data_IF_761673374944
#
_entry.id   IF_761673374944
#
_cell.length_a   1.000
_cell.length_b   1.000
_cell.length_c   1.000
_cell.angle_alpha   90.00
_cell.angle_beta   90.00
_cell.angle_gamma   90.00
#
_symmetry.space_group_name_H-M   'P 1'
#
loop_
_entity.id
_entity.type
_entity.pdbx_description
1 polymer ?
#
# COMPACT_ATOMS: atom_id res chain seq x y z
N UNK A 1 -65.21 43.24 55.45
CA UNK A 1 -64.25 42.53 55.17
C UNK A 1 -64.40 41.03 55.44
N UNK A 2 -64.31 40.35 53.85
CA UNK A 2 -65.36 39.19 53.82
C UNK A 2 -64.23 37.74 54.28
N UNK A 3 -64.36 36.78 54.36
CA UNK A 3 -63.95 35.49 53.89
C UNK A 3 -64.85 34.58 54.95
N UNK A 4 -65.94 33.43 54.51
CA UNK A 4 -65.60 32.54 53.68
C UNK A 4 -64.81 31.49 53.86
N UNK A 5 -65.93 30.15 55.07
CA UNK A 5 -65.15 29.30 54.71
C UNK A 5 -65.25 27.62 53.72
N UNK A 6 -64.33 27.12 53.23
CA UNK A 6 -64.23 26.34 52.44
C UNK A 6 -62.73 25.17 52.25
N UNK A 7 -63.55 23.99 52.72
CA UNK A 7 -62.99 22.97 52.64
C UNK A 7 -62.18 22.53 51.36
N UNK A 8 -61.03 22.25 51.60
CA UNK A 8 -60.36 20.90 50.33
C UNK A 8 -59.56 19.93 51.54
N UNK A 9 -59.52 18.81 51.99
CA UNK A 9 -59.09 17.40 51.17
C UNK A 9 -57.87 17.01 51.35
N UNK A 10 -57.45 16.27 51.90
CA UNK A 10 -55.90 15.62 52.18
C UNK A 10 -55.75 14.90 51.09
N UNK A 11 -54.38 15.07 49.95
CA UNK A 11 -54.38 14.33 49.24
C UNK A 11 -52.83 13.89 49.39
N UNK A 12 -52.09 12.75 49.84
CA UNK A 12 -50.88 12.31 49.86
C UNK A 12 -50.80 11.78 48.70
N UNK A 13 -49.74 12.73 48.24
CA UNK A 13 -48.74 12.06 46.79
C UNK A 13 -47.34 11.76 47.67
N UNK A 14 -47.82 10.07 47.91
CA UNK A 14 -46.47 9.63 47.98
C UNK A 14 -45.28 9.56 46.91
N UNK A 15 -44.03 10.47 47.10
CA UNK A 15 -43.27 10.31 46.54
C UNK A 15 -42.23 9.68 45.99
N UNK A 16 -42.36 9.00 44.93
CA UNK A 16 -41.87 7.68 44.13
C UNK A 16 -40.01 8.06 44.03
N UNK A 17 -39.36 7.13 44.62
CA UNK A 17 -38.08 7.06 44.38
C UNK A 17 -37.84 7.67 42.66
N UNK A 18 -37.33 8.80 43.09
CA UNK A 18 -36.19 9.19 41.68
C UNK A 18 -35.47 7.85 40.68
N UNK A 19 -35.94 7.86 39.97
CA UNK A 19 -35.35 6.42 39.10
C UNK A 19 -34.15 7.16 38.55
N UNK A 20 -32.96 6.23 39.40
CA UNK A 20 -31.40 6.24 38.78
C UNK A 20 -32.04 6.05 37.45
N UNK A 21 -31.58 7.33 36.39
CA UNK A 21 -31.14 7.24 35.30
C UNK A 21 -29.78 6.91 35.10
N UNK A 22 -30.18 5.75 34.49
CA UNK A 22 -28.75 5.06 33.69
C UNK A 22 -28.24 5.80 33.33
N UNK A 23 -26.97 6.26 33.51
CA UNK A 23 -25.88 6.88 32.75
C UNK A 23 -25.97 6.27 31.20
N UNK A 24 -26.20 6.64 30.27
CA UNK A 24 -25.56 5.58 29.11
C UNK A 24 -24.32 5.88 29.23
N UNK A 25 -23.52 4.72 29.31
CA UNK A 25 -22.10 5.06 29.34
C UNK A 25 -21.39 4.89 27.93
N UNK A 26 -21.87 5.83 27.38
CA UNK A 26 -21.82 6.25 25.99
C UNK A 26 -20.34 6.34 25.81
N UNK A 27 -19.60 5.36 25.25
CA UNK A 27 -17.77 5.17 24.97
C UNK A 27 -17.55 5.99 23.35
N UNK A 28 -16.74 6.69 23.38
CA UNK A 28 -16.52 7.82 22.17
C UNK A 28 -15.11 6.67 21.91
N UNK A 29 -15.14 6.54 20.00
CA UNK A 29 -13.97 5.92 19.87
C UNK A 29 -12.84 6.71 20.10
N UNK A 30 -13.07 7.90 20.63
CA UNK A 30 -11.86 8.81 20.58
C UNK A 30 -11.50 8.43 22.34
N UNK A 31 -12.54 7.83 23.12
CA UNK A 31 -11.77 7.70 24.09
C UNK A 31 -11.28 6.48 24.77
N UNK A 32 -11.17 5.60 23.54
CA UNK A 32 -10.10 4.38 23.64
C UNK A 32 -9.10 4.72 23.64
N UNK A 33 -8.67 3.35 24.04
CA UNK A 33 -6.43 3.95 24.32
C UNK A 33 -5.49 3.42 22.72
N UNK A 34 -5.19 4.41 22.51
CA UNK A 34 -3.61 4.25 21.45
C UNK A 34 -3.55 2.39 21.04
N UNK A 35 -3.57 1.68 21.71
CA UNK A 35 -3.56 0.52 21.56
C UNK A 35 -4.30 -0.46 20.86
N UNK A 36 -5.94 0.14 21.34
CA UNK A 36 -7.03 -0.27 21.13
C UNK A 36 -7.40 -0.23 19.67
N UNK A 37 -7.20 1.23 19.24
CA UNK A 37 -7.02 2.06 17.99
C UNK A 37 -6.71 1.38 16.88
N UNK A 38 -5.37 1.01 17.23
CA UNK A 38 -4.09 0.56 16.77
C UNK A 38 -4.13 -1.02 16.36
N UNK A 39 -4.71 -1.55 17.13
CA UNK A 39 -5.74 -3.05 17.05
C UNK A 39 -6.37 -3.32 16.51
N UNK A 40 -7.44 -2.45 16.33
CA UNK A 40 -9.13 -2.28 15.22
C UNK A 40 -8.47 -1.76 13.84
N UNK A 41 -7.11 -1.09 13.78
CA UNK A 41 -6.63 -0.65 12.72
C UNK A 41 -6.25 -1.55 11.38
N UNK A 42 -5.93 -2.37 12.29
CA UNK A 42 -4.70 -4.14 11.89
C UNK A 42 -6.07 -5.21 10.97
N UNK A 43 -7.12 -4.88 11.55
CA UNK A 43 -8.74 -5.59 10.87
C UNK A 43 -8.72 -4.95 9.50
N UNK A 44 -8.62 -3.68 9.43
CA UNK A 44 -9.46 -2.54 8.53
C UNK A 44 -8.73 -2.94 6.60
N UNK A 45 -8.68 -2.48 6.06
CA UNK A 45 -8.04 -2.36 5.01
C UNK A 45 -7.11 -0.85 4.98
N UNK A 46 -5.94 -0.84 4.49
CA UNK A 46 -5.11 -0.36 3.70
C UNK A 46 -5.81 1.14 4.05
N UNK A 47 -6.49 1.57 2.92
CA UNK A 47 -6.88 2.59 2.27
C UNK A 47 -7.87 3.25 3.27
N UNK A 48 -8.55 2.52 4.13
CA UNK A 48 -9.60 2.78 5.11
C UNK A 48 -8.96 3.22 6.41
N UNK A 49 -7.36 2.60 6.60
CA UNK A 49 -6.94 2.77 7.85
C UNK A 49 -5.57 4.17 7.52
N UNK A 50 -5.58 4.70 5.97
CA UNK A 50 -5.39 5.92 5.64
C UNK A 50 -6.16 6.69 6.29
N UNK A 51 -7.31 6.36 5.68
CA UNK A 51 -8.31 7.47 5.66
C UNK A 51 -8.63 7.81 7.17
N UNK A 52 -8.88 6.64 8.07
CA UNK A 52 -9.15 6.84 9.36
C UNK A 52 -8.26 7.96 10.32
N UNK A 53 -6.74 8.13 9.43
CA UNK A 53 -5.29 8.59 9.82
C UNK A 53 -5.21 10.08 9.95
N UNK A 54 -6.68 10.68 8.72
CA UNK A 54 -6.94 12.29 8.25
C UNK A 54 -7.71 12.69 9.66
N UNK A 55 -8.48 11.80 10.09
CA UNK A 55 -9.83 12.58 11.19
C UNK A 55 -9.45 12.96 12.24
N UNK A 56 -7.98 12.80 12.56
CA UNK A 56 -7.33 13.69 13.80
C UNK A 56 -6.26 13.18 13.97
N UNK A 57 -5.42 14.27 14.76
CA UNK A 57 -4.08 14.37 14.85
C UNK A 57 -3.41 13.05 15.41
N UNK A 58 -3.97 12.51 16.67
CA UNK A 58 -3.73 11.50 17.19
C UNK A 58 -3.76 10.16 16.64
N UNK A 59 -4.57 10.02 15.48
CA UNK A 59 -5.14 8.69 14.72
C UNK A 59 -3.73 9.01 13.49
N UNK A 60 -3.26 9.98 13.52
CA UNK A 60 -2.84 10.39 12.43
C UNK A 60 -1.16 9.84 12.78
N UNK A 61 -0.89 10.02 14.43
CA UNK A 61 0.64 9.87 14.45
C UNK A 61 0.48 8.69 14.65
N UNK A 62 -0.45 8.05 15.54
CA UNK A 62 -0.79 6.48 16.22
C UNK A 62 -0.75 5.66 14.51
N UNK A 63 -1.25 6.22 13.52
CA UNK A 63 -1.25 5.11 12.66
C UNK A 63 0.11 5.25 11.73
N UNK A 64 1.18 5.85 11.33
CA UNK A 64 1.59 6.45 10.81
C UNK A 64 3.21 6.21 11.32
N UNK A 65 3.09 5.62 12.77
CA UNK A 65 4.54 5.31 13.47
C UNK A 65 3.75 4.12 14.13
N UNK A 66 2.87 3.04 13.78
CA UNK A 66 2.77 1.80 14.24
C UNK A 66 3.42 0.87 13.01
N UNK A 67 4.90 1.07 13.90
CA UNK A 67 5.30 -0.56 12.85
C UNK A 67 4.76 -1.98 12.91
N UNK A 68 3.99 -2.06 13.74
CA UNK A 68 3.58 -3.46 13.85
C UNK A 68 2.32 -3.85 12.65
N UNK A 69 1.47 -2.49 12.61
CA UNK A 69 0.64 -2.51 11.83
C UNK A 69 0.97 -2.30 10.42
N UNK A 70 2.28 -1.76 9.86
CA UNK A 70 2.66 -1.53 8.43
C UNK A 70 3.51 -2.53 8.36
N UNK A 71 4.47 -3.34 8.91
CA UNK A 71 4.75 -4.78 8.86
C UNK A 71 3.57 -5.50 8.30
N UNK A 72 2.52 -5.77 9.10
CA UNK A 72 1.11 -6.64 8.92
C UNK A 72 0.93 -6.21 8.09
N UNK A 73 0.85 -5.46 7.18
CA UNK A 73 0.25 -4.50 5.86
C UNK A 73 1.13 -4.97 5.28
N UNK A 74 2.29 -5.42 5.17
CA UNK A 74 3.76 -5.37 4.29
C UNK A 74 3.49 -6.90 3.82
N UNK A 75 3.04 -7.68 5.05
CA UNK A 75 2.48 -9.32 4.67
C UNK A 75 1.46 -9.39 3.99
N UNK A 76 0.50 -8.84 4.56
CA UNK A 76 -0.62 -9.37 4.03
C UNK A 76 -0.78 -8.82 2.32
N UNK A 77 -0.51 -7.69 2.41
CA UNK A 77 -0.82 -6.94 1.36
C UNK A 77 -0.06 -6.95 -0.28
N UNK A 78 1.42 -7.58 0.16
CA UNK A 78 2.19 -7.54 -0.42
C UNK A 78 2.91 -8.91 -0.62
N UNK A 79 3.03 -9.94 0.74
CA UNK A 79 3.75 -10.85 0.89
C UNK A 79 5.76 -10.32 1.38
N UNK A 80 5.54 -9.68 2.20
CA UNK A 80 6.93 -8.83 2.22
C UNK A 80 6.72 -9.09 4.08
N UNK A 81 7.39 -9.98 4.37
CA UNK A 81 7.54 -10.07 5.64
C UNK A 81 9.46 -9.74 5.76
N UNK A 82 8.93 -8.10 6.33
CA UNK A 82 10.54 -7.23 6.56
C UNK A 82 10.40 -6.96 8.22
N UNK A 83 11.83 -7.63 8.55
CA UNK A 83 12.07 -8.05 9.51
C UNK A 83 12.99 -6.41 10.37
N UNK A 84 13.36 -5.72 8.88
CA UNK A 84 14.46 -4.60 9.22
C UNK A 84 13.77 -3.68 8.18
N UNK A 85 13.67 -2.06 8.34
CA UNK A 85 13.35 -1.14 8.04
C UNK A 85 14.17 -0.20 7.32
N UNK A 86 15.60 -0.04 7.59
CA UNK A 86 16.17 0.94 7.70
C UNK A 86 17.16 0.34 5.47
N UNK A 87 16.85 1.64 4.88
CA UNK A 87 17.48 2.97 5.49
C UNK A 87 16.46 4.01 5.84
N UNK A 88 15.21 3.13 5.64
CA UNK A 88 13.80 3.84 5.39
C UNK A 88 13.27 4.32 7.05
N UNK A 89 12.52 5.74 7.04
CA UNK A 89 12.41 5.59 8.42
C UNK A 89 11.30 5.23 9.25
N UNK A 90 10.45 4.39 8.69
CA UNK A 90 8.76 4.02 9.25
C UNK A 90 8.47 2.48 7.99
N UNK A 91 7.99 1.51 8.86
CA UNK A 91 7.52 0.25 7.95
C UNK A 91 6.31 1.71 7.06
N UNK A 92 5.83 2.42 7.33
CA UNK A 92 4.45 2.96 6.84
C UNK A 92 5.55 3.60 5.57
N UNK A 93 6.37 4.40 4.98
CA UNK A 93 7.40 4.81 4.65
C UNK A 93 7.57 3.98 3.10
N UNK A 94 8.38 2.53 3.60
CA UNK A 94 8.25 1.38 2.88
C UNK A 94 7.27 0.78 2.05
N UNK A 95 5.61 0.86 2.70
CA UNK A 95 4.42 0.57 2.40
C UNK A 95 3.56 1.53 1.64
N UNK A 96 4.18 2.58 1.62
CA UNK A 96 3.60 3.85 0.43
C UNK A 96 4.55 3.46 -0.34
N UNK A 97 5.95 3.22 -0.64
CA UNK A 97 6.72 2.97 -1.76
C UNK A 97 6.50 1.44 -2.26
N UNK A 98 6.17 0.42 -2.05
CA UNK A 98 5.95 -1.09 -2.12
C UNK A 98 4.54 -0.67 -3.08
N UNK A 99 3.77 0.02 -2.78
CA UNK A 99 2.20 0.66 -3.19
C UNK A 99 2.43 1.33 -4.20
N UNK A 100 3.08 2.36 -4.11
CA UNK A 100 3.39 2.91 -5.69
C UNK A 100 4.09 2.29 -6.64
N UNK A 101 5.02 1.59 -6.19
CA UNK A 101 5.74 0.98 -7.52
C UNK A 101 4.93 -0.12 -7.59
N UNK A 102 4.30 -1.18 -6.93
CA UNK A 102 3.14 -1.83 -7.91
C UNK A 102 2.12 -1.47 -8.60
N UNK A 103 1.91 -0.01 -8.70
CA UNK A 103 1.09 0.74 -9.10
C UNK A 103 1.37 0.97 -10.39
N UNK A 104 2.54 1.44 -10.45
CA UNK A 104 3.35 1.92 -11.66
C UNK A 104 3.51 0.66 -12.74
N UNK A 105 4.01 -0.59 -11.66
CA UNK A 105 4.20 -1.73 -12.73
C UNK A 105 3.31 -2.00 -13.46
N UNK A 106 1.66 -2.13 -13.06
CA UNK A 106 0.40 -2.08 -13.41
C UNK A 106 0.81 -1.18 -14.94
N UNK A 107 0.79 0.17 -14.69
CA UNK A 107 0.53 1.05 -15.44
C UNK A 107 1.51 0.40 -16.66
N UNK A 108 3.02 0.03 -16.80
CA UNK A 108 4.10 0.14 -17.56
C UNK A 108 3.30 -1.49 -17.86
N UNK A 109 3.06 -2.20 -17.09
CA UNK A 109 2.17 -3.34 -17.82
C UNK A 109 1.00 -3.36 -19.00
N UNK A 110 0.25 -2.22 -18.46
CA UNK A 110 -0.84 -2.47 -19.11
C UNK A 110 -0.86 -1.49 -20.66
N UNK A 111 -1.73 -1.80 -21.55
CA UNK A 111 -1.99 -1.87 -23.15
C UNK A 111 -1.91 -0.58 -23.62
N UNK A 112 -1.43 0.84 -22.85
CA UNK A 112 -1.31 2.11 -23.12
C UNK A 112 -0.05 2.23 -23.44
N UNK A 113 0.71 1.44 -22.70
CA UNK A 113 2.57 1.47 -22.70
C UNK A 113 3.43 0.34 -23.94
N UNK A 114 2.19 -0.42 -24.38
CA UNK A 114 2.20 -1.31 -25.13
C UNK A 114 2.15 -0.95 -26.45
N UNK A 115 1.06 0.33 -26.98
CA UNK A 115 0.73 0.72 -28.36
C UNK A 115 1.68 1.69 -29.30
N UNK A 116 3.21 1.94 -27.38
CA UNK A 116 4.31 2.48 -28.07
C UNK A 116 5.37 1.58 -28.68
N UNK A 117 5.40 0.34 -29.29
CA UNK A 117 6.43 -0.31 -29.63
C UNK A 117 7.47 -0.44 -28.63
N UNK A 118 7.48 -0.95 -27.25
CA UNK A 118 8.10 -0.90 -25.87
C UNK A 118 7.51 -1.83 -25.15
N UNK A 119 6.96 -3.04 -26.19
CA UNK A 119 6.81 -4.35 -25.65
C UNK A 119 6.86 -4.50 -23.94
N UNK A 120 6.15 -4.57 -22.66
CA UNK A 120 6.80 -5.24 -22.00
C UNK A 120 8.01 -4.68 -21.26
N UNK A 121 8.01 -3.48 -21.50
CA UNK A 121 9.41 -2.94 -20.95
C UNK A 121 9.17 -2.31 -19.46
N UNK A 122 9.78 -2.78 -18.65
CA UNK A 122 9.58 -2.40 -17.10
C UNK A 122 11.26 -1.28 -17.01
N UNK A 123 11.00 0.08 -16.95
CA UNK A 123 12.46 0.81 -16.45
C UNK A 123 13.34 0.21 -15.87
N UNK A 124 14.64 0.36 -15.74
CA UNK A 124 15.44 -0.06 -14.63
C UNK A 124 15.57 0.12 -13.58
N UNK A 125 14.71 1.60 -13.33
CA UNK A 125 15.01 1.35 -12.08
C UNK A 125 13.78 0.72 -10.77
N UNK A 126 12.72 0.69 -11.87
CA UNK A 126 11.76 0.21 -11.03
C UNK A 126 11.55 -1.53 -11.00
N UNK A 127 12.34 -2.38 -11.66
CA UNK A 127 12.54 -3.44 -11.50
C UNK A 127 13.64 -3.66 -10.27
N UNK A 128 14.00 -2.34 -9.76
CA UNK A 128 15.11 -2.57 -7.88
C UNK A 128 13.88 -2.69 -6.97
N UNK A 129 12.41 -1.91 -7.33
CA UNK A 129 11.15 -1.91 -6.50
C UNK A 129 10.79 -3.56 -6.61
N UNK A 130 10.89 -4.23 -7.54
CA UNK A 130 10.15 -5.59 -7.98
C UNK A 130 10.85 -6.76 -7.40
N UNK A 131 12.73 -6.37 -7.42
CA UNK A 131 13.58 -7.06 -6.34
C UNK A 131 13.17 -7.14 -5.01
N UNK A 132 12.55 -6.42 -4.63
CA UNK A 132 11.80 -6.28 -2.98
C UNK A 132 10.67 -7.33 -2.84
N UNK A 133 9.88 -7.47 -3.76
CA UNK A 133 9.05 -8.89 -4.14
C UNK A 133 9.80 -9.94 -4.24
N UNK A 134 9.60 -10.85 -3.64
CA UNK A 134 9.61 -12.24 -3.35
C UNK A 134 9.35 -13.26 -4.49
N UNK A 135 8.51 -12.73 -5.57
CA UNK A 135 6.98 -12.86 -6.09
C UNK A 135 7.59 -11.98 -7.64
N UNK A 136 7.39 -12.89 -8.59
CA UNK A 136 7.07 -12.27 -9.52
C UNK A 136 6.10 -11.57 -10.08
N UNK A 137 6.39 -10.22 -10.74
CA UNK A 137 5.02 -9.29 -10.78
C UNK A 137 3.47 -10.14 -11.41
N UNK A 138 2.82 -9.94 -10.80
CA UNK A 138 1.26 -10.59 -11.53
C UNK A 138 1.33 -9.90 -12.96
N UNK A 139 1.23 -10.78 -14.21
CA UNK A 139 0.76 -10.73 -15.44
C UNK A 139 -0.88 -10.21 -15.45
N UNK A 140 -0.91 -8.72 -16.29
CA UNK A 140 -2.33 -9.05 -17.01
C UNK A 140 -2.80 -10.39 -17.75
N UNK A 141 -4.07 -10.30 -17.84
CA UNK A 141 -4.47 -11.29 -18.03
C UNK A 141 -4.53 -11.51 -19.79
N UNK A 142 -4.20 -10.41 -20.15
CA UNK A 142 -4.07 -10.07 -22.01
C UNK A 142 -2.56 -10.53 -22.37
N UNK A 143 -1.69 -10.33 -21.12
CA UNK A 143 -0.21 -11.04 -21.51
C UNK A 143 -0.02 -12.28 -21.09
N UNK A 144 -0.58 -12.57 -20.24
CA UNK A 144 -0.59 -14.30 -20.31
C UNK A 144 -1.23 -14.86 -21.16
N UNK A 145 -2.24 -14.72 -21.80
CA UNK A 145 -2.75 -14.93 -22.69
C UNK A 145 -2.20 -14.98 -24.15
N UNK A 146 -1.49 -13.82 -23.96
CA UNK A 146 -0.45 -13.54 -25.51
C UNK A 146 -0.19 -14.39 -26.58
N UNK A 147 -0.31 -14.20 -27.82
CA UNK A 147 0.15 -15.19 -28.41
C UNK A 147 1.81 -15.54 -28.49
N UNK A 148 2.20 -14.26 -28.51
CA UNK A 148 3.93 -14.16 -28.66
C UNK A 148 4.24 -15.08 -27.34
N UNK A 149 4.93 -15.83 -27.12
CA UNK A 149 5.66 -16.84 -25.69
C UNK A 149 6.66 -15.54 -25.58
N UNK A 150 7.60 -14.98 -25.91
CA UNK A 150 8.21 -14.04 -25.14
C UNK A 150 7.85 -12.54 -24.32
N UNK A 151 6.76 -12.46 -24.86
CA UNK A 151 6.26 -11.65 -23.96
C UNK A 151 6.08 -11.83 -22.47
N UNK A 152 5.54 -13.18 -21.93
CA UNK A 152 5.50 -13.70 -20.98
C UNK A 152 6.51 -13.92 -20.28
N UNK A 153 7.81 -14.69 -21.30
CA UNK A 153 9.11 -14.65 -20.58
C UNK A 153 9.67 -13.59 -20.37
N UNK A 154 9.44 -12.31 -21.15
CA UNK A 154 10.13 -10.79 -20.18
C UNK A 154 9.52 -10.42 -19.21
N UNK A 155 8.30 -10.65 -18.95
CA UNK A 155 8.33 -10.00 -17.68
C UNK A 155 7.70 -11.23 -16.44
N UNK A 156 7.73 -12.61 -16.78
CA UNK A 156 8.40 -13.90 -15.77
C UNK A 156 9.56 -14.06 -15.54
N UNK A 157 10.37 -13.58 -16.23
CA UNK A 157 11.87 -14.01 -16.25
C UNK A 157 12.66 -12.33 -16.35
N UNK A 158 13.87 -12.95 -15.36
CA UNK A 158 15.13 -11.86 -15.29
C UNK A 158 16.22 -11.96 -16.19
N UNK A 159 16.04 -10.98 -17.02
CA UNK A 159 17.58 -10.95 -17.21
C UNK A 159 18.56 -10.77 -17.26
N UNK A 160 19.91 -11.42 -17.65
CA UNK A 160 20.96 -11.59 -16.66
C UNK A 160 22.06 -10.37 -16.53
N UNK A 161 21.71 -9.18 -18.02
CA UNK A 161 21.67 -7.68 -18.07
C UNK A 161 21.41 -7.24 -16.89
N UNK A 162 20.45 -7.40 -16.21
CA UNK A 162 19.46 -7.08 -15.01
C UNK A 162 19.61 -7.33 -13.94
N UNK A 163 20.02 -8.63 -13.51
CA UNK A 163 20.42 -9.95 -12.78
C UNK A 163 21.65 -9.12 -12.04
N UNK A 164 22.74 -8.94 -13.18
CA UNK A 164 24.32 -8.73 -13.46
C UNK A 164 23.93 -6.83 -12.23
N UNK A 165 23.22 -6.16 -12.74
CA UNK A 165 22.75 -4.56 -12.61
C UNK A 165 22.11 -4.85 -10.99
N UNK A 166 20.72 -5.69 -11.11
CA UNK A 166 20.15 -5.26 -9.90
C UNK A 166 20.58 -6.42 -8.51
N UNK A 167 21.03 -7.27 -8.57
CA UNK A 167 21.53 -7.74 -7.62
C UNK A 167 23.05 -8.70 -7.72
N UNK A 168 23.54 -7.50 -8.16
CA UNK A 168 25.08 -8.30 -8.52
C UNK A 168 25.60 -9.48 -8.53
N UNK A 169 25.23 -10.03 -9.04
CA UNK A 169 25.44 -11.68 -9.51
C UNK A 169 26.04 -11.59 -11.30
N UNK A 170 26.33 -12.39 -11.28
CA UNK A 170 27.29 -12.98 -12.18
C UNK A 170 27.15 -13.79 -13.50
N UNK A 171 27.33 -14.19 -14.23
CA UNK A 171 27.22 -14.87 -15.58
C UNK A 171 26.89 -16.43 -14.59
N UNK A 172 28.78 -16.46 -14.08
CA UNK A 172 29.27 -17.94 -13.46
C UNK A 172 28.70 -18.19 -12.15
N UNK A 173 27.78 -17.39 -11.92
CA UNK A 173 27.09 -17.32 -10.21
C UNK A 173 25.69 -18.56 -10.90
N UNK A 174 25.46 -18.98 -12.14
CA UNK A 174 23.94 -19.53 -11.88
C UNK A 174 25.08 -20.47 -13.22
N UNK A 175 25.93 -21.43 -13.12
CA UNK A 175 26.48 -22.51 -13.26
C UNK A 175 25.94 -23.25 -12.86
N UNK A 176 24.82 -24.28 -14.19
CA UNK A 176 24.27 -25.48 -13.57
C UNK A 176 22.69 -25.27 -13.10
N UNK A 177 22.16 -23.82 -13.61
CA UNK A 177 20.97 -23.20 -13.86
C UNK A 177 20.21 -23.15 -14.84
N UNK A 178 19.27 -23.56 -15.37
CA UNK A 178 17.88 -24.05 -16.33
C UNK A 178 17.89 -22.28 -16.54
N UNK A 179 19.22 -21.84 -18.15
CA UNK A 179 18.59 -20.83 -18.61
C UNK A 179 17.55 -20.85 -19.64
N UNK A 180 17.35 -19.58 -20.05
CA UNK A 180 15.98 -19.46 -21.32
C UNK A 180 16.53 -18.43 -21.60
N UNK A 181 16.54 -19.18 -23.24
CA UNK A 181 17.32 -17.70 -24.14
C UNK A 181 16.34 -17.53 -25.41
N UNK A 182 16.31 -16.06 -25.32
CA UNK A 182 15.57 -15.80 -26.78
C UNK A 182 16.19 -15.99 -28.29
N UNK A 183 15.74 -15.77 -28.79
CA UNK A 183 16.04 -15.41 -30.60
C UNK A 183 17.41 -14.93 -30.63
N UNK A 184 16.88 -13.27 -30.04
CA UNK A 184 18.59 -12.65 -30.29
C UNK A 184 19.87 -12.99 -29.10
N UNK A 185 19.58 -14.17 -28.51
CA UNK A 185 20.65 -14.79 -27.69
C UNK A 185 20.46 -14.00 -25.95
N UNK A 186 19.59 -13.26 -25.92
CA UNK A 186 19.58 -12.99 -24.61
C UNK A 186 19.12 -14.11 -23.34
N UNK A 187 19.98 -14.04 -22.47
CA UNK A 187 19.36 -15.32 -21.32
C UNK A 187 18.99 -14.31 -20.16
N UNK A 188 17.76 -15.44 -19.90
CA UNK A 188 17.11 -15.14 -18.88
C UNK A 188 16.81 -16.41 -17.37
N UNK A 189 16.30 -15.96 -16.43
CA UNK A 189 16.72 -16.62 -15.44
C UNK A 189 15.18 -16.49 -14.95
N UNK A 190 14.57 -17.40 -14.20
CA UNK A 190 13.47 -17.86 -13.26
C UNK A 190 13.84 -16.75 -12.15
N UNK A 191 12.95 -16.17 -11.29
CA UNK A 191 12.82 -15.48 -10.38
C UNK A 191 13.45 -16.32 -8.95
N UNK A 192 12.70 -17.57 -8.80
CA UNK A 192 13.38 -18.61 -8.22
C UNK A 192 14.97 -18.93 -8.19
N UNK A 193 14.99 -18.84 -9.18
CA UNK A 193 16.50 -19.10 -9.59
C UNK A 193 17.41 -18.24 -9.24
N UNK A 194 17.05 -16.77 -9.30
CA UNK A 194 18.12 -15.90 -9.27
C UNK A 194 17.91 -15.79 -7.40
N UNK A 195 16.72 -15.68 -6.72
CA UNK A 195 16.47 -15.95 -4.94
C UNK A 195 17.80 -16.67 -4.60
N UNK A 196 17.66 -18.09 -5.26
CA UNK A 196 18.83 -19.04 -4.95
C UNK A 196 19.99 -18.76 -5.14
N UNK A 197 20.34 -18.38 -6.28
CA UNK A 197 21.63 -18.13 -6.50
C UNK A 197 22.57 -16.31 -5.38
N UNK A 198 21.57 -15.93 -5.29
CA UNK A 198 21.74 -14.54 -4.41
C UNK A 198 21.69 -15.14 -3.22
N UNK A 199 21.13 -15.86 -2.74
CA UNK A 199 20.88 -16.78 -1.19
C UNK A 199 22.41 -17.88 -0.59
N UNK A 200 22.77 -18.15 -1.78
CA UNK A 200 23.37 -19.14 -2.11
C UNK A 200 24.98 -18.24 -1.92
N UNK A 201 24.83 -16.94 -2.44
CA UNK A 201 26.31 -16.12 -2.75
C UNK A 201 26.08 -14.77 -1.33
N UNK A 202 25.82 -14.22 -0.65
CA UNK A 202 25.35 -13.47 -0.35
C UNK A 202 24.58 -13.46 0.92
N UNK A 203 24.13 -14.37 1.67
CA UNK A 203 23.42 -15.32 2.87
C UNK A 203 21.72 -14.96 2.29
N UNK A 204 21.37 -15.05 3.77
CA UNK A 204 19.67 -15.60 3.82
C UNK A 204 18.78 -14.27 3.19
N UNK A 205 17.62 -14.74 3.97
CA UNK A 205 16.36 -13.37 3.47
C UNK A 205 16.71 -11.89 4.08
N UNK A 206 17.66 -11.95 5.28
CA UNK A 206 18.03 -10.42 5.75
C UNK A 206 19.04 -9.96 4.68
N UNK A 207 19.77 -10.59 4.16
CA UNK A 207 20.77 -9.66 3.72
C UNK A 207 20.13 -9.31 2.33
N UNK A 208 19.29 -10.01 1.67
CA UNK A 208 18.66 -9.45 0.58
C UNK A 208 17.79 -8.02 0.58
N UNK A 209 16.57 -8.91 1.99
CA UNK A 209 16.07 -7.46 2.03
C UNK A 209 17.00 -6.62 2.61
N UNK A 210 18.15 -6.23 2.81
CA UNK A 210 18.76 -5.62 3.66
C UNK A 210 19.26 -4.29 1.95
N UNK A 211 19.90 -4.70 1.24
CA UNK A 211 20.62 -4.84 -0.26
C UNK A 211 19.39 -4.24 -1.17
N UNK A 212 18.18 -5.21 -1.36
CA UNK A 212 17.14 -4.45 -1.72
C UNK A 212 16.25 -2.78 -1.47
N UNK A 213 16.40 -3.03 -0.22
CA UNK A 213 16.00 -1.99 0.51
C UNK A 213 17.08 -0.54 0.12
N UNK A 214 18.09 -0.81 0.44
CA UNK A 214 19.20 0.33 0.29
C UNK A 214 19.19 0.58 -1.13
N UNK A 215 19.13 -0.29 -2.56
CA UNK A 215 19.07 0.41 -3.91
C UNK A 215 17.50 0.74 -3.48
N UNK A 216 16.42 0.19 -3.04
CA UNK A 216 15.40 1.48 -3.06
C UNK A 216 15.15 2.69 -2.53
N UNK A 217 15.85 2.66 -1.39
CA UNK A 217 16.03 4.06 -0.87
C UNK A 217 16.51 5.02 -1.95
N UNK A 218 17.39 4.65 -3.26
CA UNK A 218 18.54 5.53 -3.98
C UNK A 218 17.35 5.69 -5.08
N UNK A 219 16.41 4.79 -5.19
CA UNK A 219 15.51 4.81 -6.36
C UNK A 219 14.30 5.39 -5.68
N UNK A 220 14.52 5.84 -4.70
CA UNK A 220 13.14 6.69 -4.12
C UNK A 220 12.09 7.75 -5.02
N UNK A 221 13.14 9.12 -5.21
CA UNK A 221 13.02 9.94 -5.65
C UNK A 221 12.48 10.00 -7.03
N UNK A 222 12.87 9.30 -7.53
CA UNK A 222 12.50 8.53 -9.44
C UNK A 222 11.56 7.80 -8.94
N UNK A 223 10.89 7.40 -8.77
CA UNK A 223 9.64 6.59 -8.23
C UNK A 223 8.45 7.58 -8.02
N UNK A 224 8.55 8.30 -6.71
CA UNK A 224 8.11 9.49 -6.59
C UNK A 224 7.41 9.94 -7.51
N UNK A 225 8.22 10.51 -8.43
CA UNK A 225 8.18 11.31 -9.47
C UNK A 225 7.18 10.93 -10.73
N UNK A 226 7.59 9.59 -10.84
CA UNK A 226 7.26 8.92 -12.39
C UNK A 226 5.56 8.73 -11.71
N UNK A 227 5.04 8.28 -10.12
CA UNK A 227 4.18 8.24 -9.76
C UNK A 227 3.54 9.36 -9.85
N UNK A 228 3.77 10.23 -9.69
CA UNK A 228 3.00 11.91 -9.77
C UNK A 228 2.41 11.74 -11.11
N UNK A 229 3.72 12.30 -11.84
CA UNK A 229 3.45 12.40 -13.37
C UNK A 229 2.34 11.51 -13.85
N UNK A 230 2.37 9.88 -13.56
CA UNK A 230 1.58 9.10 -14.50
C UNK A 230 0.13 8.68 -13.75
N UNK A 231 0.02 9.55 -12.69
CA UNK A 231 -1.54 9.41 -11.80
C UNK A 231 -1.93 10.88 -12.04
N UNK A 232 -1.65 11.73 -12.14
CA UNK A 232 -2.54 13.27 -11.67
C UNK A 232 -2.12 14.13 -12.95
N UNK A 233 -1.37 13.15 -14.21
CA UNK A 233 -1.95 14.32 -15.45
C UNK A 233 -2.93 13.43 -16.29
N UNK A 234 -4.00 14.39 -16.10
CA UNK A 234 -5.31 14.70 -16.77
C UNK A 234 -4.79 14.32 -18.24
N UNK A 235 -4.65 12.92 -18.96
CA UNK A 235 -4.39 12.56 -20.11
C UNK A 235 -4.86 13.34 -21.28
N UNK A 236 -4.04 14.33 -22.12
CA UNK A 236 -4.80 14.51 -23.50
C UNK A 236 -5.63 13.09 -24.27
N UNK A 237 -7.26 14.00 -23.89
CA UNK A 237 -8.01 12.66 -24.64
C UNK A 237 -8.09 11.26 -24.82
N UNK A 238 -9.06 10.86 -24.25
CA UNK A 238 -10.06 9.93 -24.50
C UNK A 238 -9.58 8.63 -23.84
N UNK A 239 -10.50 7.46 -23.49
CA UNK A 239 -11.05 6.38 -23.04
C UNK A 239 -11.43 6.20 -21.86
N UNK A 240 -13.04 6.50 -22.15
CA UNK A 240 -13.76 6.61 -20.85
C UNK A 240 -14.03 5.07 -19.96
N UNK A 241 -13.48 3.95 -20.90
CA UNK A 241 -13.85 2.71 -20.35
C UNK A 241 -12.31 2.42 -19.32
N UNK A 242 -10.96 3.08 -19.73
CA UNK A 242 -10.19 2.52 -18.71
C UNK A 242 -10.11 3.43 -17.35
N UNK A 243 -10.93 4.81 -17.51
CA UNK A 243 -11.03 5.39 -16.01
C UNK A 243 -12.29 4.36 -15.10
N UNK A 244 -13.03 3.56 -15.50
CA UNK A 244 -13.63 2.67 -14.43
C UNK A 244 -12.85 1.92 -13.88
N UNK A 245 -12.17 1.10 -15.21
CA UNK A 245 -10.48 0.34 -14.09
C UNK A 245 -9.75 0.93 -13.30
N UNK A 246 -9.60 2.08 -13.30
CA UNK A 246 -8.12 2.92 -12.91
C UNK A 246 -8.71 3.37 -11.81
N UNK A 247 -10.10 4.24 -11.65
CA UNK A 247 -10.88 4.73 -10.70
C UNK A 247 -11.24 3.93 -9.97
N UNK A 248 -11.68 2.03 -9.79
CA UNK A 248 -11.90 1.30 -8.60
C UNK A 248 -10.44 0.87 -7.87
N UNK A 249 -9.24 1.26 -8.13
CA UNK A 249 -7.86 0.89 -7.56
C UNK A 249 -7.28 2.36 -6.98
N UNK A 250 -7.19 2.92 -7.00
CA UNK A 250 -6.22 4.30 -6.33
C UNK A 250 -7.33 5.81 -6.57
N UNK A 251 -7.82 6.71 -6.15
CA UNK A 251 -8.84 7.96 -6.30
C UNK A 251 -7.67 8.75 -5.82
N UNK A 252 -7.28 9.71 -6.87
CA UNK A 252 -6.55 10.51 -7.17
C UNK A 252 -6.44 11.72 -5.88
N UNK A 253 -6.95 11.98 -5.18
CA UNK A 253 -6.83 12.65 -4.04
C UNK A 253 -6.10 12.20 -2.35
N UNK A 254 -4.51 11.69 -3.12
CA UNK A 254 -3.83 12.06 -1.57
C UNK A 254 -3.36 13.08 -1.17
N UNK A 255 -3.10 14.00 -1.76
CA UNK A 255 -1.99 15.31 -2.05
C UNK A 255 -2.67 16.50 -2.16
N UNK A 256 -4.17 16.92 -2.31
CA UNK A 256 -4.89 18.14 -2.80
C UNK A 256 -5.48 18.93 -1.50
N UNK A 257 -4.50 19.79 -0.52
CA UNK A 257 -5.02 20.40 0.55
C UNK A 257 -6.03 21.18 0.28
N UNK A 258 -7.15 21.12 0.43
CA UNK A 258 -8.45 21.88 0.30
C UNK A 258 -9.08 21.79 1.82
N UNK A 259 -8.89 23.10 2.54
CA UNK A 259 -9.52 23.69 4.07
C UNK A 259 -11.07 23.86 2.86
N UNK A 260 -11.97 23.31 4.38
CA UNK A 260 -13.23 23.57 4.11
C UNK A 260 -14.15 23.17 4.90
N UNK A 261 -13.75 22.79 6.29
CA UNK A 261 -15.34 22.02 6.79
C UNK A 261 -15.17 22.87 8.23
N UNK A 262 -15.30 24.33 8.68
CA UNK A 262 -16.20 24.98 9.24
C UNK A 262 -17.57 23.83 9.22
N UNK A 263 -17.82 23.87 10.68
CA UNK A 263 -19.18 23.31 10.93
C UNK A 263 -19.82 22.39 11.51
N UNK A 264 -18.40 21.21 11.99
CA UNK A 264 -18.54 19.95 12.75
C UNK A 264 -17.88 20.31 13.98
N UNK A 265 -17.37 20.96 14.48
CA UNK A 265 -16.67 20.66 15.49
C UNK A 265 -17.38 22.34 16.73
N UNK A 266 -18.48 21.93 17.21
CA UNK A 266 -18.68 23.06 18.40
C UNK A 266 -17.88 22.33 19.05
N UNK A 267 -17.32 23.90 19.93
CA UNK A 267 -16.16 23.85 21.29
C UNK A 267 -17.16 23.63 22.19
N UNK A 268 -17.21 22.59 23.22
CA UNK A 268 -16.61 22.74 24.65
C UNK A 268 -15.53 22.88 24.95
#
# INVERSE_FOLDING_TARGET
MASSFRRKASTSEEALPFGEEAEENNCYITSLSNEILLYVSTYMDARSVIRLSKTCRRLRDGVRFSDPLWKERLRRDFELDLRIKRPFKSFYDIYRLVSMSRTLTKIYLSERFYSSGKYGYLPGWLWTWITLNTSAPELPSWIRNHREKFLRIKVSELPLGRIQRAWNLAAGDFSGVREVRNERGTIYYSWSDVHKVFFAKYGGLPELTAHSLKRCSRAKRHLERSFTELTTAEGPSQNQAAQALITFSLPNNLFTTTCGLSHLFRSI
#
